data_IF_210233409033
#
_entry.id   IF_210233409033
#
_cell.length_a   1.000
_cell.length_b   1.000
_cell.length_c   1.000
_cell.angle_alpha   90.00
_cell.angle_beta   90.00
_cell.angle_gamma   90.00
#
_symmetry.space_group_name_H-M   'P 1'
#
loop_
_entity.id
_entity.type
_entity.pdbx_description
1 polymer ?
#
# COMPACT_ATOMS: atom_id res chain seq x y z
N UNK A 1 12.95 12.60 5.64
CA UNK A 1 11.98 11.52 6.58
C UNK A 1 12.55 12.03 8.54
N UNK A 2 13.81 12.43 8.84
CA UNK A 2 14.26 12.40 10.37
C UNK A 2 13.10 13.63 11.27
N UNK A 3 13.36 14.81 10.03
CA UNK A 3 12.49 15.89 11.08
C UNK A 3 11.33 16.20 10.63
N UNK A 4 10.42 15.17 9.73
CA UNK A 4 9.06 15.08 9.47
C UNK A 4 8.75 14.41 11.14
N UNK A 5 9.74 13.59 11.25
CA UNK A 5 8.91 12.69 12.31
C UNK A 5 9.01 13.47 14.05
N UNK A 6 10.09 13.64 14.07
CA UNK A 6 10.89 14.47 15.29
C UNK A 6 10.00 15.58 15.00
N UNK A 7 10.07 16.55 14.71
CA UNK A 7 9.54 18.08 14.75
C UNK A 7 8.00 18.03 14.51
N UNK A 8 7.01 16.86 13.62
CA UNK A 8 5.68 16.67 13.99
C UNK A 8 4.99 16.05 15.06
N UNK A 9 6.43 15.29 15.98
CA UNK A 9 5.83 14.61 16.94
C UNK A 9 5.24 13.16 16.26
N UNK A 10 5.04 12.38 15.36
CA UNK A 10 4.57 11.44 14.53
C UNK A 10 5.28 10.02 14.91
N UNK A 11 4.44 9.28 15.58
CA UNK A 11 4.91 7.91 15.69
C UNK A 11 4.64 6.69 14.22
N UNK A 12 3.85 6.89 13.69
CA UNK A 12 4.31 6.12 12.55
C UNK A 12 3.51 7.02 11.65
N UNK A 13 3.38 6.30 10.08
CA UNK A 13 2.45 6.91 8.93
C UNK A 13 2.10 5.91 8.80
N UNK A 14 1.51 6.11 8.00
CA UNK A 14 -0.13 5.39 7.41
C UNK A 14 -0.07 5.31 5.71
N UNK A 15 0.05 4.22 5.03
CA UNK A 15 0.34 4.55 3.39
C UNK A 15 -0.69 3.26 2.78
N UNK A 16 -0.99 3.94 1.61
CA UNK A 16 -1.40 2.70 1.24
C UNK A 16 -0.50 1.71 0.35
N UNK A 17 -0.62 0.30 0.68
CA UNK A 17 0.40 -0.64 -0.02
C UNK A 17 0.80 -0.56 -1.32
N UNK A 18 -0.38 -0.37 -2.21
CA UNK A 18 -0.47 -0.72 -4.01
C UNK A 18 -1.34 0.23 -4.12
N UNK A 19 -1.29 0.30 -5.80
CA UNK A 19 -2.67 1.35 -6.70
C UNK A 19 -3.15 0.22 -6.18
N UNK A 20 -3.59 -0.80 -6.59
CA UNK A 20 -4.97 -1.57 -6.38
C UNK A 20 -4.79 -3.03 -5.35
N UNK A 21 -5.73 -4.11 -5.24
CA UNK A 21 -5.39 -5.49 -4.74
C UNK A 21 -3.94 -6.28 -5.72
N UNK A 22 -3.48 -7.00 -5.09
CA UNK A 22 -2.38 -7.74 -5.88
C UNK A 22 -2.81 -7.98 -7.63
N UNK A 23 -2.00 -7.78 -7.99
CA UNK A 23 -2.07 -7.71 -9.41
C UNK A 23 -1.42 -8.82 -10.34
N UNK A 24 -2.23 -9.27 -11.58
CA UNK A 24 -2.36 -10.69 -12.25
C UNK A 24 -0.93 -11.20 -12.88
N UNK A 25 -0.13 -12.19 -12.84
CA UNK A 25 1.14 -11.91 -12.80
C UNK A 25 1.49 -12.10 -14.02
N UNK A 26 0.86 -12.27 -15.33
CA UNK A 26 0.97 -11.53 -16.90
C UNK A 26 0.98 -9.84 -17.07
N UNK A 27 0.39 -8.87 -16.10
CA UNK A 27 1.06 -8.20 -15.69
C UNK A 27 2.05 -7.33 -15.05
N UNK A 28 2.17 -8.13 -13.89
CA UNK A 28 3.84 -7.54 -13.53
C UNK A 28 4.18 -6.69 -14.14
N UNK A 29 5.37 -7.41 -15.02
CA UNK A 29 5.96 -6.50 -15.61
C UNK A 29 5.68 -4.87 -16.15
N UNK A 30 4.50 -4.88 -16.25
CA UNK A 30 4.00 -3.57 -16.53
C UNK A 30 3.85 -2.64 -15.44
N UNK A 31 2.98 -3.11 -14.07
CA UNK A 31 2.72 -2.77 -12.96
C UNK A 31 3.59 -2.62 -11.87
N UNK A 32 4.80 -3.61 -11.63
CA UNK A 32 5.90 -3.26 -10.64
C UNK A 32 6.14 -2.02 -10.82
N UNK A 33 6.39 -1.02 -11.44
CA UNK A 33 7.13 0.36 -11.18
C UNK A 33 6.14 1.25 -10.35
N UNK A 34 4.55 0.55 -10.35
CA UNK A 34 3.92 1.55 -9.32
C UNK A 34 3.90 0.62 -8.08
N UNK A 35 5.37 -0.19 -7.53
CA UNK A 35 5.56 -0.27 -5.61
C UNK A 35 6.37 1.07 -4.98
N UNK A 36 6.30 2.15 -5.69
CA UNK A 36 6.55 3.72 -5.41
C UNK A 36 6.00 3.57 -3.75
N UNK A 37 4.79 3.00 -3.41
CA UNK A 37 4.55 3.36 -1.89
C UNK A 37 4.98 2.28 -0.74
N UNK A 38 6.14 1.18 -1.40
CA UNK A 38 6.75 0.36 -0.79
C UNK A 38 8.39 0.89 -1.08
N UNK A 39 8.57 1.63 -1.93
CA UNK A 39 9.55 1.41 -2.11
C UNK A 39 10.12 2.54 -1.22
N UNK A 40 9.58 3.65 -1.08
CA UNK A 40 9.98 4.80 -0.65
C UNK A 40 10.83 4.45 1.30
N UNK A 41 10.17 3.76 2.08
CA UNK A 41 10.55 3.42 3.40
C UNK A 41 11.36 2.19 3.36
N UNK A 42 11.82 1.45 2.15
CA UNK A 42 12.99 0.61 1.75
C UNK A 42 14.09 1.27 1.50
N UNK A 43 14.18 2.48 0.44
CA UNK A 43 15.79 3.35 0.74
C UNK A 43 15.67 4.32 1.77
N UNK A 44 14.69 4.74 2.42
CA UNK A 44 15.20 4.68 3.92
C UNK A 44 15.68 4.08 5.06
N UNK A 45 15.70 3.05 5.05
CA UNK A 45 15.64 1.83 6.21
C UNK A 45 14.98 2.10 7.26
N UNK A 46 13.50 2.55 6.72
CA UNK A 46 12.49 2.22 7.82
C UNK A 46 11.30 0.75 8.09
N UNK A 47 11.84 0.60 9.55
CA UNK A 47 10.61 -0.86 9.65
C UNK A 47 9.00 -0.25 9.00
N UNK A 48 8.54 -1.13 7.96
CA UNK A 48 7.34 -0.92 7.75
C UNK A 48 6.42 -2.26 7.74
N UNK A 49 5.64 -2.68 7.70
CA UNK A 49 4.70 -3.74 7.34
C UNK A 49 2.77 -3.58 6.83
N UNK A 50 2.20 -4.81 6.19
CA UNK A 50 1.17 -4.55 5.80
C UNK A 50 0.12 -4.63 6.32
N UNK A 51 -0.92 -4.27 6.97
CA UNK A 51 -2.17 -4.67 7.70
C UNK A 51 -3.33 -4.42 6.50
N UNK A 52 -4.10 -6.05 6.55
CA UNK A 52 -5.19 -6.16 5.53
C UNK A 52 -6.55 -5.24 6.41
N UNK A 53 -7.02 -4.13 5.18
CA UNK A 53 -8.18 -3.46 6.16
C UNK A 53 -9.63 -3.78 5.71
N UNK A 54 -9.55 -4.21 4.38
CA UNK A 54 -10.64 -4.51 3.93
C UNK A 54 -10.23 -5.32 2.51
N UNK A 55 -11.26 -5.72 1.88
CA UNK A 55 -11.17 -6.27 0.34
C UNK A 55 -11.83 -5.34 -0.63
N UNK A 56 -11.69 -6.14 -1.96
CA UNK A 56 -12.28 -5.44 -2.94
C UNK A 56 -13.97 -5.94 -2.88
N UNK A 57 -14.92 -4.58 -3.29
CA UNK A 57 -16.29 -5.14 -2.90
C UNK A 57 -16.75 -5.16 -5.00
N UNK A 58 -17.69 -5.59 -5.18
CA UNK A 58 -18.62 -5.82 -6.40
C UNK A 58 -18.36 -4.65 -7.28
N UNK A 59 -18.77 -3.63 -6.73
CA UNK A 59 -18.86 -2.32 -7.31
C UNK A 59 -17.40 -1.36 -7.60
N UNK A 60 -16.49 -2.07 -7.04
CA UNK A 60 -14.69 -1.61 -6.90
C UNK A 60 -14.01 -2.00 -8.36
N UNK A 61 -14.61 -3.39 -8.60
CA UNK A 61 -13.51 -3.88 -9.86
C UNK A 61 -13.09 -2.87 -11.45
N UNK A 62 -13.59 -1.31 -11.04
CA UNK A 62 -13.42 -0.59 -12.07
C UNK A 62 -12.24 0.38 -11.94
N UNK A 63 -11.43 0.41 -12.69
CA UNK A 63 -10.71 1.85 -13.04
C UNK A 63 -10.98 3.16 -13.97
N UNK A 64 -11.07 4.08 -13.04
CA UNK A 64 -11.89 5.08 -13.92
C UNK A 64 -11.13 6.71 -13.81
N UNK A 65 -10.19 6.53 -14.95
CA UNK A 65 -9.27 7.87 -15.56
C UNK A 65 -9.49 7.73 -16.90
N UNK A 66 -8.82 9.03 -17.18
CA UNK A 66 -8.90 9.84 -18.50
C UNK A 66 -7.93 9.40 -19.14
N UNK A 67 -6.70 8.79 -18.44
CA UNK A 67 -5.22 8.50 -19.12
C UNK A 67 -5.54 7.47 -19.98
N UNK A 68 -4.51 7.76 -21.33
CA UNK A 68 -4.63 6.53 -22.27
C UNK A 68 -3.33 5.93 -22.74
N UNK A 69 -2.94 5.69 -21.20
CA UNK A 69 -1.11 5.33 -21.13
C UNK A 69 -1.07 3.81 -21.14
N UNK A 70 -0.21 3.09 -20.82
CA UNK A 70 0.19 1.58 -20.94
C UNK A 70 -0.39 1.21 -19.43
N UNK A 71 0.15 2.21 -18.55
CA UNK A 71 -0.37 1.70 -17.11
C UNK A 71 -1.84 1.84 -17.05
N UNK A 72 -2.53 2.97 -17.41
CA UNK A 72 -3.85 3.17 -17.27
C UNK A 72 -4.90 2.04 -17.91
N UNK A 73 -4.34 1.61 -18.87
CA UNK A 73 -4.88 0.62 -19.46
C UNK A 73 -4.72 -0.77 -18.54
N UNK A 74 -3.30 -1.00 -18.31
CA UNK A 74 -3.25 -2.24 -18.21
C UNK A 74 -4.05 -2.54 -16.76
N UNK A 75 -4.18 -1.30 -15.82
CA UNK A 75 -4.60 -1.37 -14.56
C UNK A 75 -6.16 -1.67 -14.69
N UNK A 76 -6.85 -1.03 -15.48
CA UNK A 76 -8.24 -1.34 -15.92
C UNK A 76 -8.54 -2.95 -16.35
N UNK A 77 -7.52 -3.50 -17.22
CA UNK A 77 -7.69 -4.96 -17.20
C UNK A 77 -7.56 -5.56 -15.85
N UNK A 78 -6.26 -5.03 -15.23
CA UNK A 78 -5.79 -5.88 -13.93
C UNK A 78 -7.18 -5.94 -13.17
N UNK A 79 -7.81 -4.85 -12.84
CA UNK A 79 -8.53 -4.51 -11.29
C UNK A 79 -9.90 -5.32 -11.91
N UNK A 80 -10.25 -6.62 -12.83
CA UNK A 80 -11.36 -6.72 -13.16
C UNK A 80 -11.28 -8.71 -12.65
N UNK A 81 -12.39 -8.62 -12.18
CA UNK A 81 -12.15 -10.20 -11.50
C UNK A 81 -10.95 -10.06 -9.77
N UNK A 82 -11.03 -8.94 -9.53
CA UNK A 82 -10.66 -8.48 -8.00
C UNK A 82 -11.31 -8.54 -6.76
N UNK A 83 -12.48 -8.56 -6.89
CA UNK A 83 -13.85 -8.90 -6.17
C UNK A 83 -13.06 -10.01 -4.68
N UNK A 84 -13.28 -9.57 -3.91
CA UNK A 84 -12.60 -10.56 -2.72
C UNK A 84 -11.66 -10.54 -2.45
N UNK A 85 -10.49 -9.96 -3.21
CA UNK A 85 -8.76 -9.59 -2.70
C UNK A 85 -9.07 -8.43 -1.67
N UNK A 86 -8.02 -8.88 -0.37
CA UNK A 86 -7.35 -8.40 0.20
C UNK A 86 -6.58 -6.66 -0.12
N UNK A 87 -7.01 -5.83 0.42
CA UNK A 87 -6.48 -4.89 0.53
C UNK A 87 -6.07 -3.98 1.76
N UNK A 88 -4.69 -3.54 2.11
CA UNK A 88 -3.49 -3.44 3.42
C UNK A 88 -3.50 -1.58 3.08
N UNK A 89 -2.95 -1.60 4.10
CA UNK A 89 -2.22 0.10 4.38
C UNK A 89 -1.16 -0.54 4.95
N UNK A 90 0.03 0.16 4.82
CA UNK A 90 1.51 -0.02 5.34
C UNK A 90 1.50 0.73 6.83
N UNK A 91 2.49 0.02 7.87
CA UNK A 91 2.24 1.06 9.02
C UNK A 91 3.97 0.97 8.63
N UNK A 92 4.68 2.55 8.93
CA UNK A 92 5.79 2.64 9.05
C UNK A 92 6.07 3.70 10.32
N UNK A 93 7.04 2.67 10.94
CA UNK A 93 7.91 3.70 12.05
C UNK A 93 9.31 4.03 11.43
N UNK A 94 9.58 5.04 12.30
CA UNK A 94 11.14 6.01 12.40
C UNK A 94 12.13 4.54 12.11
N UNK A 95 13.50 4.86 12.01
CA UNK A 95 14.43 3.86 12.51
C UNK A 95 14.79 3.68 13.04
N UNK A 96 14.73 1.72 13.09
CA UNK A 96 14.94 1.10 14.29
C UNK A 96 13.83 0.95 15.57
N UNK A 97 12.80 1.22 15.20
CA UNK A 97 11.71 1.35 15.70
C UNK A 97 10.62 0.02 15.51
N UNK A 98 11.43 -1.29 15.49
CA UNK A 98 10.09 -2.49 14.82
C UNK A 98 9.25 -2.66 15.44
N UNK A 99 9.68 -2.44 17.21
CA UNK A 99 8.86 -3.24 18.13
C UNK A 99 7.66 -2.29 17.63
N UNK A 100 7.79 -0.92 18.29
CA UNK A 100 6.38 0.35 17.77
C UNK A 100 5.76 0.04 16.26
N UNK A 101 6.34 0.05 15.34
CA UNK A 101 6.08 -0.58 14.39
C UNK A 101 4.90 -1.25 14.46
N UNK A 102 5.22 -2.85 14.87
CA UNK A 102 4.53 -3.70 15.32
C UNK A 102 3.37 -3.44 16.32
N UNK A 103 3.67 -3.04 16.86
CA UNK A 103 2.69 -2.48 18.15
C UNK A 103 1.59 -1.22 17.69
N UNK A 104 1.55 -0.51 16.84
CA UNK A 104 0.78 -0.08 16.04
C UNK A 104 0.11 -0.82 15.21
N UNK A 105 0.97 -2.05 14.23
CA UNK A 105 0.18 -2.74 13.38
C UNK A 105 -0.45 -3.49 14.01
N UNK A 106 -0.47 -4.16 15.55
CA UNK A 106 -1.33 -5.00 16.31
C UNK A 106 -3.10 -4.38 16.60
N UNK A 107 -2.24 -3.15 17.08
CA UNK A 107 -3.23 -1.82 17.49
C UNK A 107 -4.59 -2.15 16.41
N UNK A 108 -4.19 -1.74 14.84
CA UNK A 108 -4.68 -1.67 13.67
C UNK A 108 -5.62 -2.73 13.58
N UNK A 109 -4.91 -3.81 13.73
CA UNK A 109 -5.44 -5.36 13.55
C UNK A 109 -7.06 -5.14 14.68
N UNK A 110 -6.43 -5.30 15.96
CA UNK A 110 -7.68 -4.91 16.62
C UNK A 110 -9.08 -4.40 16.71
N UNK A 111 -9.14 -3.07 15.75
CA UNK A 111 -9.91 -1.75 15.40
C UNK A 111 -11.01 -2.56 14.47
N UNK A 112 -10.38 -3.51 13.00
CA UNK A 112 -10.76 -3.64 11.93
C UNK A 112 -11.61 -4.93 12.23
#
# INVERSE_FOLDING_TARGET
MKKIFVENDIGAILSPCYVHAAFKIKNASVLSPTADYTMIFNIQNMPSGTVPITTVREDEENYNDDFNDIWSKTLKDDVKGSRGMPIGVIVTSYINEDEKCLGIMKALEEVI
#
